data_IF_901016454045
#
_entry.id   IF_901016454045
#
_cell.length_a   1.000
_cell.length_b   1.000
_cell.length_c   1.000
_cell.angle_alpha   90.00
_cell.angle_beta   90.00
_cell.angle_gamma   90.00
#
_symmetry.space_group_name_H-M   'P 1'
#
loop_
_entity.id
_entity.type
_entity.pdbx_description
1 polymer ?
#
# COMPACT_ATOMS: atom_id res chain seq x y z
N UNK A 1 30.55 31.50 -24.63
CA UNK A 1 29.09 32.06 -23.74
C UNK A 1 28.13 31.46 -23.79
N UNK A 2 28.07 30.93 -24.91
CA UNK A 2 26.46 29.80 -24.74
C UNK A 2 26.33 28.40 -24.28
N UNK A 3 27.68 27.63 -24.33
CA UNK A 3 28.20 26.54 -23.67
C UNK A 3 28.24 26.95 -22.70
N UNK A 4 28.88 28.20 -21.88
CA UNK A 4 29.13 27.78 -20.90
C UNK A 4 27.48 27.89 -19.83
N UNK A 5 26.56 29.08 -20.48
CA UNK A 5 25.28 29.19 -20.11
C UNK A 5 24.60 28.17 -19.95
N UNK A 6 24.87 27.25 -21.28
CA UNK A 6 23.95 25.68 -21.22
C UNK A 6 24.61 24.83 -20.11
N UNK A 7 25.67 24.44 -20.08
CA UNK A 7 26.55 23.88 -19.04
C UNK A 7 25.88 24.55 -17.41
N UNK A 8 26.12 25.54 -16.86
CA UNK A 8 25.47 25.97 -15.96
C UNK A 8 24.36 26.00 -15.92
N UNK A 9 23.48 25.65 -16.81
CA UNK A 9 21.86 25.68 -16.83
C UNK A 9 21.39 23.79 -16.41
N UNK A 10 22.23 23.37 -16.68
CA UNK A 10 22.05 21.37 -16.86
C UNK A 10 22.54 21.39 -15.21
N UNK A 11 23.52 22.24 -14.87
CA UNK A 11 24.18 21.84 -13.43
C UNK A 11 22.82 22.08 -12.46
N UNK A 12 22.43 23.20 -12.70
CA UNK A 12 21.53 23.91 -11.93
C UNK A 12 19.49 23.02 -12.05
N UNK A 13 19.79 22.24 -13.37
CA UNK A 13 18.37 21.02 -13.43
C UNK A 13 18.65 20.39 -12.50
N UNK A 14 20.02 20.00 -12.70
CA UNK A 14 20.53 18.40 -12.14
C UNK A 14 20.38 18.68 -10.24
N UNK A 15 20.57 20.05 -10.09
CA UNK A 15 20.65 20.22 -8.43
C UNK A 15 19.03 20.19 -7.73
N UNK A 16 18.40 20.93 -8.78
CA UNK A 16 16.75 21.14 -8.42
C UNK A 16 16.20 19.76 -8.37
N UNK A 17 16.81 18.64 -9.30
CA UNK A 17 15.64 17.64 -9.25
C UNK A 17 16.43 16.48 -8.40
N UNK A 18 17.45 16.66 -7.56
CA UNK A 18 18.03 15.97 -6.61
C UNK A 18 17.34 16.29 -5.46
N UNK A 19 17.65 17.59 -5.41
CA UNK A 19 16.87 18.45 -4.24
C UNK A 19 15.11 18.09 -3.94
N UNK A 20 14.25 18.01 -4.82
CA UNK A 20 12.73 17.82 -5.16
C UNK A 20 12.79 16.06 -4.89
N UNK A 21 13.78 15.73 -5.58
CA UNK A 21 13.35 13.97 -5.35
C UNK A 21 14.02 13.45 -3.87
N UNK A 22 14.73 13.84 -3.14
CA UNK A 22 14.70 13.73 -1.63
C UNK A 22 13.65 14.30 -0.95
N UNK A 23 13.23 14.97 -1.13
CA UNK A 23 12.19 16.40 -0.66
C UNK A 23 10.82 15.31 -0.25
N UNK A 24 10.48 14.67 -1.41
CA UNK A 24 9.48 13.83 -2.01
C UNK A 24 9.76 12.40 -1.38
N UNK A 25 10.90 12.22 -1.32
CA UNK A 25 11.19 10.69 -1.07
C UNK A 25 11.03 10.72 1.04
N UNK A 26 11.90 11.94 1.41
CA UNK A 26 11.69 11.95 2.59
C UNK A 26 9.61 12.43 3.06
N UNK A 27 9.24 12.62 2.40
CA UNK A 27 7.82 12.77 3.18
C UNK A 27 6.79 11.85 2.98
N UNK A 28 7.15 10.65 1.57
CA UNK A 28 6.54 9.62 0.97
C UNK A 28 6.74 8.94 2.31
N UNK A 29 8.45 8.56 2.71
CA UNK A 29 8.48 8.13 4.03
C UNK A 29 7.97 8.24 5.15
N UNK A 30 7.74 9.31 6.04
CA UNK A 30 7.36 9.89 6.47
C UNK A 30 5.74 9.66 6.61
N UNK A 31 5.14 9.67 5.82
CA UNK A 31 3.52 9.59 5.49
C UNK A 31 3.57 8.06 5.40
N UNK A 32 4.28 6.72 5.46
CA UNK A 32 4.36 5.65 5.13
C UNK A 32 4.60 4.99 6.88
N UNK A 33 5.75 5.56 7.15
CA UNK A 33 6.08 5.51 7.99
C UNK A 33 4.66 5.00 9.64
N UNK A 34 3.87 6.22 9.81
CA UNK A 34 2.58 5.54 10.59
C UNK A 34 2.01 4.28 10.10
N UNK A 35 1.24 4.14 8.71
CA UNK A 35 0.46 2.92 8.36
C UNK A 35 1.70 1.80 8.42
N UNK A 36 2.63 1.64 8.42
CA UNK A 36 3.34 0.99 8.42
C UNK A 36 3.75 0.23 9.75
N UNK A 37 3.98 1.40 10.97
CA UNK A 37 4.52 1.16 11.93
C UNK A 37 2.34 0.49 13.13
N UNK A 38 1.51 0.83 12.50
CA UNK A 38 0.53 0.51 13.11
C UNK A 38 0.00 -0.75 12.09
N UNK A 39 0.44 -1.44 11.27
CA UNK A 39 0.00 -2.63 10.85
C UNK A 39 0.84 -3.57 11.54
N UNK A 40 2.10 -3.41 11.81
CA UNK A 40 3.32 -4.02 12.19
C UNK A 40 2.96 -4.42 13.79
N UNK A 41 2.37 -3.06 14.76
CA UNK A 41 1.91 -3.22 15.86
C UNK A 41 0.53 -4.34 16.18
N UNK A 42 -0.69 -4.13 14.79
CA UNK A 42 -1.47 -5.09 14.91
C UNK A 42 -1.25 -6.35 14.65
N UNK A 43 0.27 -6.72 13.76
CA UNK A 43 0.79 -8.41 13.52
C UNK A 43 1.27 -8.73 14.60
N UNK A 44 1.75 -7.99 15.82
CA UNK A 44 2.21 -8.30 17.14
C UNK A 44 1.71 -8.51 18.05
N UNK A 45 0.13 -8.12 18.15
CA UNK A 45 -0.89 -8.03 18.74
C UNK A 45 -1.26 -9.22 19.57
N UNK A 46 -1.51 -9.30 20.66
CA UNK A 46 -1.45 -10.72 21.34
C UNK A 46 -3.04 -11.25 21.39
N UNK A 47 -3.98 -10.22 21.35
CA UNK A 47 -5.28 -10.27 21.06
C UNK A 47 -5.45 -10.98 19.72
N UNK A 48 -5.03 -9.97 18.40
CA UNK A 48 -5.16 -10.31 17.34
C UNK A 48 -4.67 -12.07 16.91
N UNK A 49 -3.45 -11.63 17.63
CA UNK A 49 -2.61 -13.44 17.28
C UNK A 49 -4.04 -14.90 18.27
N UNK A 50 -4.32 -14.13 18.92
CA UNK A 50 -5.14 -15.08 19.93
C UNK A 50 -7.04 -15.24 19.08
N UNK A 51 -7.47 -14.40 18.15
CA UNK A 51 -8.38 -14.70 17.44
C UNK A 51 -8.24 -15.12 16.22
N UNK A 52 -6.77 -15.40 15.23
CA UNK A 52 -6.19 -15.87 14.47
C UNK A 52 -6.23 -17.52 15.04
N UNK A 53 -5.63 -17.64 16.15
CA UNK A 53 -5.41 -19.05 16.40
C UNK A 53 -6.82 -19.52 16.58
N UNK A 54 -8.06 -18.97 17.22
CA UNK A 54 -9.16 -19.50 17.13
C UNK A 54 -10.02 -19.99 16.14
N UNK A 55 -9.43 -18.93 14.85
CA UNK A 55 -10.21 -18.76 13.80
C UNK A 55 -10.96 -19.88 13.10
N UNK A 56 -10.57 -21.09 12.77
CA UNK A 56 -10.47 -22.01 12.28
C UNK A 56 -11.67 -22.58 12.78
N UNK A 57 -11.67 -22.71 13.96
CA UNK A 57 -13.40 -23.14 14.77
C UNK A 57 -14.11 -22.60 14.93
N UNK A 58 -14.39 -21.18 14.61
CA UNK A 58 -14.91 -20.13 15.47
C UNK A 58 -15.76 -19.44 14.51
N UNK A 59 -15.20 -18.88 12.78
CA UNK A 59 -15.19 -18.04 11.95
C UNK A 59 -16.95 -18.37 11.60
N UNK A 60 -17.17 -19.15 11.96
CA UNK A 60 -18.86 -18.99 11.70
C UNK A 60 -19.71 -18.58 12.65
N UNK A 61 -19.19 -18.36 13.66
CA UNK A 61 -19.98 -17.36 15.14
C UNK A 61 -19.98 -16.11 14.81
N UNK A 62 -21.49 -15.91 14.95
CA UNK A 62 -21.66 -14.12 14.66
C UNK A 62 -21.02 -13.44 15.75
N UNK A 63 -20.77 -13.61 17.44
CA UNK A 63 -20.05 -12.98 17.76
C UNK A 63 -18.52 -13.00 17.80
N UNK A 64 -18.21 -14.14 17.03
CA UNK A 64 -16.63 -14.03 17.19
C UNK A 64 -16.30 -12.89 15.57
N UNK A 65 -17.11 -13.26 14.78
CA UNK A 65 -16.76 -12.04 13.53
C UNK A 65 -17.14 -10.68 13.84
N UNK A 66 -17.80 -10.26 14.59
CA UNK A 66 -18.01 -9.17 15.48
C UNK A 66 -17.15 -8.79 16.24
N UNK A 67 -16.14 -9.88 16.75
CA UNK A 67 -14.93 -9.47 17.52
C UNK A 67 -14.00 -8.76 16.74
N UNK A 68 -14.13 -9.58 15.57
CA UNK A 68 -12.78 -8.90 14.64
C UNK A 68 -13.53 -7.62 14.03
N UNK A 69 -14.67 -7.95 13.48
CA UNK A 69 -15.30 -6.73 12.84
C UNK A 69 -14.68 -5.17 14.02
N UNK A 70 -14.95 -5.44 15.36
CA UNK A 70 -14.87 -4.17 15.66
C UNK A 70 -13.57 -4.20 16.16
N UNK A 71 -12.88 -5.18 16.14
CA UNK A 71 -10.90 -4.87 16.32
C UNK A 71 -10.67 -4.18 15.02
N UNK A 72 -10.80 -4.46 13.66
CA UNK A 72 -10.49 -3.90 12.85
C UNK A 72 -11.29 -2.37 12.65
N UNK A 73 -12.05 -1.90 12.94
CA UNK A 73 -12.95 -0.42 12.47
C UNK A 73 -12.46 0.25 13.86
N UNK A 74 -12.01 -0.05 14.86
CA UNK A 74 -11.69 0.60 15.84
C UNK A 74 -9.69 0.94 15.07
N UNK A 75 -9.57 0.75 14.86
CA UNK A 75 -8.29 1.13 14.10
C UNK A 75 -8.23 1.83 12.63
N UNK A 76 -9.01 1.94 12.01
CA UNK A 76 -9.74 2.12 11.04
C UNK A 76 -10.15 3.89 11.11
N UNK A 77 -11.12 3.83 12.50
CA UNK A 77 -11.87 4.83 12.95
C UNK A 77 -10.78 5.68 13.60
N UNK A 78 -9.80 5.20 14.85
CA UNK A 78 -8.65 5.86 15.45
C UNK A 78 -7.83 6.47 14.22
N UNK A 79 -7.52 6.16 13.01
CA UNK A 79 -6.20 6.59 12.23
C UNK A 79 -6.72 7.00 10.76
N UNK A 80 -7.98 7.12 10.80
CA UNK A 80 -8.88 7.56 9.50
C UNK A 80 -8.27 6.40 8.27
N UNK A 81 -7.92 5.57 8.23
CA UNK A 81 -7.65 4.87 7.45
C UNK A 81 -8.98 4.56 6.24
N UNK A 82 -8.67 4.15 4.87
CA UNK A 82 -9.58 4.44 4.22
C UNK A 82 -9.91 2.26 4.13
N UNK A 83 -8.89 1.56 4.75
CA UNK A 83 -9.23 -0.10 4.66
C UNK A 83 -8.41 -0.28 5.77
N UNK A 84 -9.23 -1.40 6.61
CA UNK A 84 -8.16 -2.19 7.34
C UNK A 84 -8.69 -3.52 7.49
N UNK A 85 -7.91 -4.51 7.25
CA UNK A 85 -8.24 -6.09 7.36
C UNK A 85 -6.92 -7.32 7.09
N UNK A 86 -7.83 -8.26 7.32
CA UNK A 86 -7.06 -9.40 8.21
C UNK A 86 -7.51 -10.61 7.42
N UNK A 87 -6.30 -11.31 7.01
CA UNK A 87 -6.41 -12.54 5.97
C UNK A 87 -5.87 -13.88 7.07
N UNK A 88 -6.89 -15.00 7.39
CA UNK A 88 -6.55 -15.74 8.43
C UNK A 88 -5.59 -16.97 7.38
N UNK A 89 -4.22 -17.54 7.88
CA UNK A 89 -3.78 -18.40 6.59
C UNK A 89 -4.12 -19.78 6.50
N UNK A 90 -5.16 -20.23 8.12
CA UNK A 90 -5.86 -21.46 8.16
C UNK A 90 -6.96 -21.93 7.38
N UNK A 91 -7.62 -20.59 6.79
CA UNK A 91 -9.40 -20.35 6.22
C UNK A 91 -9.36 -19.91 4.96
N UNK A 92 -8.16 -18.82 4.47
CA UNK A 92 -8.19 -18.15 3.52
C UNK A 92 -9.19 -16.79 3.48
N UNK A 93 -9.86 -16.85 4.86
CA UNK A 93 -10.84 -15.83 5.26
C UNK A 93 -10.45 -14.23 5.37
N UNK A 94 -11.11 -13.79 4.42
CA UNK A 94 -10.93 -12.01 4.22
C UNK A 94 -11.80 -11.17 4.99
N UNK A 95 -11.39 -10.77 6.50
CA UNK A 95 -12.02 -9.84 6.98
C UNK A 95 -11.53 -8.26 6.94
N UNK A 96 -12.63 -7.42 6.51
CA UNK A 96 -12.36 -5.89 7.19
C UNK A 96 -13.05 -5.32 7.75
N UNK A 97 -13.35 -4.21 7.72
CA UNK A 97 -13.85 -3.30 8.91
C UNK A 97 -15.64 -3.38 9.08
N UNK A 98 -16.00 -4.06 7.96
CA UNK A 98 -17.57 -4.62 7.72
C UNK A 98 -17.49 -5.78 8.25
N UNK A 99 -16.90 -6.73 8.30
CA UNK A 99 -16.60 -8.01 8.92
C UNK A 99 -15.94 -8.96 8.15
N UNK A 100 -16.87 -10.25 8.12
CA UNK A 100 -16.35 -11.17 7.39
C UNK A 100 -16.97 -10.67 5.90
N UNK A 101 -14.98 -10.74 4.53
CA UNK A 101 -16.25 -9.82 3.56
C UNK A 101 -15.69 -11.49 2.32
N UNK A 102 -15.31 -12.09 2.21
CA UNK A 102 -14.67 -12.94 1.12
C UNK A 102 -13.82 -14.21 1.38
N UNK A 103 -13.48 -15.19 0.79
CA UNK A 103 -12.15 -16.49 0.76
C UNK A 103 -11.26 -15.83 -0.17
N UNK A 104 -10.31 -15.67 0.25
CA UNK A 104 -9.12 -15.76 -1.16
C UNK A 104 -8.33 -17.03 -1.52
N UNK A 105 -9.71 -17.28 -2.42
CA UNK A 105 -9.30 -19.08 -3.30
C UNK A 105 -8.16 -18.41 -4.03
N UNK A 106 -7.30 -19.79 -3.74
CA UNK A 106 -6.37 -19.83 -5.63
C UNK A 106 -6.47 -19.53 -6.89
N UNK A 107 -5.80 -19.11 -7.55
CA UNK A 107 -5.84 -19.18 -9.04
C UNK A 107 -6.99 -17.92 -8.94
N UNK A 108 -7.46 -17.13 -8.50
CA UNK A 108 -8.42 -16.13 -8.80
C UNK A 108 -7.10 -14.61 -9.29
N UNK A 109 -7.07 -14.09 -9.89
CA UNK A 109 -6.40 -12.85 -10.44
C UNK A 109 -6.39 -11.68 -9.24
N UNK A 110 -7.33 -11.62 -8.42
CA UNK A 110 -7.87 -10.71 -7.33
C UNK A 110 -7.31 -10.76 -6.44
N UNK A 111 -6.77 -11.95 -5.96
CA UNK A 111 -6.07 -12.53 -4.83
C UNK A 111 -5.17 -13.08 -5.10
N UNK A 112 -3.94 -13.04 -6.38
CA UNK A 112 -2.61 -12.99 -6.45
C UNK A 112 -1.64 -12.35 -5.43
N UNK A 113 -2.17 -10.98 -5.32
CA UNK A 113 -0.92 -9.63 -4.14
C UNK A 113 -1.12 -10.76 -2.90
N UNK A 114 -2.44 -11.60 -2.06
CA UNK A 114 -1.67 -11.99 -1.23
C UNK A 114 -1.00 -13.27 -0.89
N UNK A 115 -1.41 -14.42 -2.51
CA UNK A 115 0.19 -14.91 -2.22
C UNK A 115 1.07 -15.08 -2.51
N UNK A 116 1.07 -14.07 -3.28
CA UNK A 116 2.66 -13.09 -3.57
C UNK A 116 3.46 -12.91 -2.38
N UNK A 117 2.76 -11.72 -1.95
CA UNK A 117 3.27 -11.62 -0.24
C UNK A 117 3.88 -13.01 0.52
N UNK A 118 2.54 -14.04 0.88
CA UNK A 118 3.20 -15.25 1.59
C UNK A 118 4.41 -15.79 0.68
N UNK A 119 4.40 -15.68 -0.48
CA UNK A 119 6.02 -16.25 -0.94
C UNK A 119 6.97 -15.46 -0.94
N UNK A 120 6.71 -14.36 -0.42
CA UNK A 120 8.18 -13.15 -0.36
C UNK A 120 8.85 -13.31 0.41
N UNK A 121 8.97 -14.02 1.52
CA UNK A 121 9.83 -13.71 2.75
C UNK A 121 9.87 -12.65 3.61
N UNK A 122 9.17 -11.51 3.21
CA UNK A 122 8.90 -10.12 3.66
C UNK A 122 8.33 -10.19 4.91
N UNK A 123 8.79 -9.31 5.75
CA UNK A 123 7.72 -9.55 7.28
C UNK A 123 6.64 -8.47 6.76
N UNK A 124 7.11 -7.45 6.10
CA UNK A 124 5.79 -6.41 5.12
C UNK A 124 5.81 -6.08 3.98
N UNK A 125 4.60 -5.56 3.19
CA UNK A 125 5.09 -5.05 1.75
C UNK A 125 3.82 -4.19 1.77
N UNK A 126 4.63 -3.27 0.39
CA UNK A 126 3.59 -2.51 -0.12
C UNK A 126 3.36 -3.09 -1.17
N UNK A 127 1.81 -2.60 -1.47
CA UNK A 127 1.20 -2.43 -2.72
C UNK A 127 0.03 -1.64 -3.26
N UNK A 128 -0.10 -1.11 -4.43
CA UNK A 128 -1.12 -0.55 -4.73
C UNK A 128 -2.11 -1.37 -5.53
N UNK A 129 -3.42 -1.11 -5.35
CA UNK A 129 -4.81 -1.63 -5.76
C UNK A 129 -6.18 -1.30 -5.49
N UNK A 130 -6.76 -1.87 -6.25
CA UNK A 130 -8.44 -1.37 -6.03
C UNK A 130 -8.51 -1.82 -4.58
N UNK A 131 -9.09 -1.23 -4.45
CA UNK A 131 -10.06 -1.17 -3.07
C UNK A 131 -11.11 -1.98 -3.32
N UNK A 132 -11.61 -3.14 -3.48
CA UNK A 132 -13.01 -3.76 -3.74
C UNK A 132 -14.20 -4.21 -2.26
N UNK A 133 -13.63 -3.70 -1.48
CA UNK A 133 -14.59 -3.14 -0.21
C UNK A 133 -15.90 -2.78 -0.19
N UNK A 134 -16.88 -3.55 0.07
CA UNK A 134 -18.24 -2.60 -0.16
C UNK A 134 -18.47 -1.09 0.49
N UNK A 135 -18.39 -0.32 -0.41
CA UNK A 135 -18.17 1.45 0.21
C UNK A 135 -17.15 2.03 0.03
N UNK A 136 -15.72 1.67 -0.48
CA UNK A 136 -14.89 2.28 -1.12
C UNK A 136 -14.49 2.69 -2.47
N UNK A 137 -15.44 2.28 -3.32
CA UNK A 137 -16.01 2.50 -5.25
C UNK A 137 -14.73 2.26 -5.48
N UNK A 138 -14.20 1.30 -5.25
CA UNK A 138 -12.62 0.48 -6.23
C UNK A 138 -12.19 1.81 -6.42
N UNK A 139 -11.38 2.59 -5.31
CA UNK A 139 -10.73 3.47 -5.15
C UNK A 139 -9.19 2.83 -5.12
N UNK A 140 -8.17 3.38 -5.81
CA UNK A 140 -7.13 3.04 -5.80
C UNK A 140 -6.51 3.67 -4.45
N UNK A 141 -5.83 2.48 -3.88
CA UNK A 141 -5.33 2.17 -2.34
C UNK A 141 -3.88 1.76 -2.26
N UNK A 142 -3.01 2.40 -1.66
CA UNK A 142 -1.95 1.65 -1.01
C UNK A 142 -1.62 0.93 0.39
N UNK A 143 -1.94 -0.30 -0.21
CA UNK A 143 -1.92 -1.00 1.11
C UNK A 143 -0.34 -1.58 1.63
N UNK A 144 -0.68 -2.04 3.35
CA UNK A 144 0.46 -1.94 3.98
C UNK A 144 0.19 -3.41 4.18
N UNK A 145 0.97 -4.27 3.99
CA UNK A 145 0.50 -6.16 4.87
C UNK A 145 1.93 -6.49 5.55
N UNK A 146 1.05 -7.08 6.62
CA UNK A 146 2.07 -7.18 7.89
C UNK A 146 1.90 -9.39 7.88
N UNK A 147 2.73 -9.96 8.14
CA UNK A 147 2.80 -11.26 8.83
C UNK A 147 2.16 -11.38 9.87
N UNK A 148 1.47 -12.09 10.33
CA UNK A 148 1.59 -12.34 11.72
C UNK A 148 1.82 -13.98 11.75
N UNK A 149 2.82 -14.14 13.19
CA UNK A 149 3.31 -15.04 13.46
C UNK A 149 2.60 -15.57 14.91
N UNK A 150 2.35 -16.91 14.91
CA UNK A 150 2.42 -17.20 16.39
C UNK A 150 3.84 -17.63 16.60
N UNK A 151 3.36 -18.22 18.19
CA UNK A 151 4.80 -18.85 19.43
C UNK A 151 5.79 -19.57 19.09
N UNK A 152 5.92 -20.06 17.99
CA UNK A 152 6.65 -20.92 16.98
C UNK A 152 7.13 -20.56 15.97
N UNK A 153 6.57 -18.76 15.32
CA UNK A 153 7.21 -18.37 14.22
C UNK A 153 6.47 -18.59 12.99
N UNK A 154 5.38 -19.36 13.40
CA UNK A 154 4.84 -19.71 11.55
C UNK A 154 3.79 -18.45 11.44
N UNK A 155 3.64 -18.16 10.05
CA UNK A 155 2.43 -17.38 9.68
C UNK A 155 1.06 -18.04 10.05
N UNK A 156 0.72 -16.96 10.42
CA UNK A 156 -0.82 -17.69 10.86
C UNK A 156 -2.05 -16.73 10.18
N UNK A 157 -1.53 -15.31 9.52
CA UNK A 157 -2.55 -14.42 8.96
C UNK A 157 -1.62 -13.19 8.50
N UNK A 158 -2.36 -12.39 7.90
CA UNK A 158 -2.04 -11.18 7.38
C UNK A 158 -2.48 -9.75 7.60
N UNK A 159 -2.68 -9.39 8.50
CA UNK A 159 -3.06 -7.91 8.51
C UNK A 159 -2.10 -6.67 7.53
N UNK A 160 -2.96 -5.46 7.97
CA UNK A 160 -2.44 -4.53 7.13
C UNK A 160 -3.80 -3.01 6.82
N UNK A 161 -3.15 -2.06 7.14
CA UNK A 161 -4.27 -0.60 6.55
C UNK A 161 -4.04 -0.30 4.85
N UNK A 162 -5.30 0.39 4.43
CA UNK A 162 -5.11 0.97 3.44
C UNK A 162 -5.10 2.34 3.35
N UNK A 163 -4.48 3.09 2.10
CA UNK A 163 -4.22 4.32 2.39
C UNK A 163 -4.37 4.57 1.17
N UNK A 164 -5.16 6.57 1.22
CA UNK A 164 -5.74 6.49 -0.16
C UNK A 164 -4.70 6.98 -1.05
N UNK A 165 -4.17 6.91 -1.86
CA UNK A 165 -3.13 7.18 -3.40
C UNK A 165 -3.64 8.49 -3.82
N UNK A 166 -4.92 9.18 -3.68
CA UNK A 166 -5.48 10.67 -3.91
C UNK A 166 -4.39 11.70 -2.71
N UNK A 167 -3.85 11.15 -1.45
CA UNK A 167 -3.12 12.06 -0.65
C UNK A 167 -1.52 12.03 -1.27
N UNK A 168 -0.95 10.37 -1.69
CA UNK A 168 0.20 10.87 -2.89
C UNK A 168 0.34 11.66 -3.96
N UNK A 169 -0.85 11.55 -4.42
CA UNK A 169 -1.28 12.17 -6.11
C UNK A 169 -0.91 14.24 -5.53
N UNK A 170 -1.89 14.00 -4.31
CA UNK A 170 -1.75 15.58 -4.05
C UNK A 170 0.23 16.05 -3.92
N UNK A 171 0.67 15.49 -2.94
CA UNK A 171 2.12 15.45 -2.49
C UNK A 171 3.01 15.66 -3.95
N UNK A 172 3.01 15.10 -4.92
CA UNK A 172 2.97 14.86 -6.39
C UNK A 172 2.93 15.59 -6.93
N UNK A 173 2.06 16.74 -7.18
CA UNK A 173 1.45 17.97 -7.69
C UNK A 173 2.03 19.13 -7.23
N UNK A 174 2.10 19.15 -5.56
CA UNK A 174 2.46 20.13 -5.14
C UNK A 174 3.93 20.38 -5.68
N UNK A 175 5.55 19.06 -5.43
CA UNK A 175 6.49 19.28 -6.00
C UNK A 175 6.69 19.42 -7.71
N UNK A 176 5.56 18.78 -8.51
CA UNK A 176 5.49 19.35 -9.69
C UNK A 176 5.51 20.78 -10.19
N UNK A 177 4.74 21.71 -8.99
CA UNK A 177 4.23 22.93 -9.32
C UNK A 177 5.24 23.83 -8.87
N UNK A 178 5.87 23.24 -7.85
CA UNK A 178 6.50 24.12 -6.67
C UNK A 178 7.78 24.05 -7.91
N UNK A 179 8.34 23.05 -8.27
CA UNK A 179 9.82 22.87 -9.02
C UNK A 179 9.86 22.74 -10.66
N UNK A 180 8.46 23.04 -11.27
CA UNK A 180 7.88 22.52 -12.40
C UNK A 180 8.99 21.40 -13.28
N UNK A 181 8.56 20.52 -12.61
CA UNK A 181 9.10 19.26 -12.89
C UNK A 181 8.18 18.00 -13.25
N UNK A 182 8.11 17.25 -13.53
CA UNK A 182 6.80 16.14 -13.55
C UNK A 182 7.05 14.57 -12.66
N UNK A 183 6.88 14.17 -11.61
CA UNK A 183 7.12 13.09 -10.88
C UNK A 183 5.82 11.58 -11.05
N UNK A 184 6.82 10.59 -10.85
CA UNK A 184 6.14 9.74 -11.30
C UNK A 184 6.77 8.91 -9.86
N UNK A 185 5.86 7.74 -9.63
CA UNK A 185 6.16 6.56 -8.46
C UNK A 185 6.38 5.75 -9.34
N UNK A 186 7.55 4.53 -9.57
CA UNK A 186 7.42 3.94 -9.94
C UNK A 186 8.07 2.46 -9.04
N UNK A 187 8.09 1.17 -10.00
CA UNK A 187 8.13 0.30 -9.08
C UNK A 187 9.43 -0.66 -9.83
N UNK A 188 10.26 -1.63 -9.17
CA UNK A 188 11.43 -2.19 -9.84
C UNK A 188 11.41 -2.18 -10.86
N UNK A 189 10.30 -2.69 -11.62
CA UNK A 189 10.16 -2.89 -12.73
C UNK A 189 10.39 -1.72 -13.94
N UNK A 190 10.36 -0.42 -12.87
CA UNK A 190 10.12 0.63 -13.41
C UNK A 190 8.43 0.85 -14.41
N UNK A 191 7.88 0.00 -14.20
CA UNK A 191 5.86 0.58 -14.45
C UNK A 191 5.43 1.83 -13.47
N UNK A 192 4.95 2.61 -13.97
CA UNK A 192 4.47 3.75 -13.04
C UNK A 192 3.12 3.21 -12.15
N UNK A 193 3.71 3.52 -11.12
CA UNK A 193 2.45 3.25 -9.88
C UNK A 193 1.79 4.33 -9.38
N UNK A 194 2.10 5.19 -9.87
CA UNK A 194 1.87 6.45 -9.31
C UNK A 194 2.21 7.94 -10.12
N UNK A 195 0.81 8.50 -10.84
CA UNK A 195 1.76 9.69 -11.09
C UNK A 195 0.39 11.02 -10.88
N UNK A 196 0.77 11.79 -11.20
CA UNK A 196 -0.76 12.95 -11.05
C UNK A 196 -1.65 13.12 -12.36
N UNK A 197 -0.56 12.74 -13.41
CA UNK A 197 -1.49 12.83 -14.89
C UNK A 197 -2.29 11.57 -15.15
N UNK A 198 -2.18 10.45 -14.57
CA UNK A 198 -2.90 8.85 -14.44
C UNK A 198 -3.85 9.01 -12.97
N UNK A 199 -4.89 8.54 -13.68
CA UNK A 199 -6.47 7.92 -12.87
C UNK A 199 -5.80 6.88 -12.78
N UNK A 200 -5.35 6.21 -11.80
CA UNK A 200 -5.25 4.32 -11.56
C UNK A 200 -4.08 4.01 -11.47
N UNK A 201 -4.01 3.01 -11.13
CA UNK A 201 -3.16 1.75 -11.47
C UNK A 201 -2.90 1.51 -12.63
N UNK A 202 -2.13 2.26 -13.54
CA UNK A 202 -1.62 1.86 -15.13
C UNK A 202 -0.60 1.26 -14.71
N UNK A 203 -0.40 0.10 -16.13
CA UNK A 203 0.61 0.16 -16.30
C UNK A 203 1.53 0.30 -17.41
N UNK A 204 1.68 1.63 -17.65
CA UNK A 204 2.51 2.50 -17.89
C UNK A 204 4.14 2.06 -17.91
N UNK A 205 4.59 1.46 -18.88
CA UNK A 205 6.22 1.35 -18.91
C UNK A 205 6.78 2.94 -18.93
N UNK A 206 7.45 3.12 -17.89
CA UNK A 206 8.29 4.56 -17.42
C UNK A 206 9.06 4.54 -18.75
N UNK A 207 9.60 3.63 -19.56
CA UNK A 207 10.24 3.97 -20.36
C UNK A 207 9.39 4.54 -22.02
N UNK A 208 8.52 3.54 -21.84
CA UNK A 208 7.86 3.74 -23.32
C UNK A 208 6.91 5.48 -22.78
N UNK A 209 6.82 5.59 -22.02
CA UNK A 209 6.08 7.22 -22.20
C UNK A 209 7.55 7.99 -22.34
N UNK A 210 8.76 7.97 -21.91
CA UNK A 210 9.71 8.77 -22.11
C UNK A 210 10.38 8.90 -23.91
N UNK A 211 10.02 7.44 -23.83
CA UNK A 211 10.62 7.82 -25.64
C UNK A 211 9.97 7.99 -26.44
N UNK A 212 8.34 9.17 -26.29
CA UNK A 212 7.75 9.71 -27.08
C UNK A 212 7.57 11.28 -27.04
N UNK A 213 8.51 11.58 -25.90
CA UNK A 213 9.07 12.88 -26.17
C UNK A 213 10.04 13.00 -26.74
N UNK A 214 10.55 13.63 -27.54
CA UNK A 214 12.30 13.58 -28.37
C UNK A 214 12.94 14.14 -27.15
N UNK A 215 14.43 13.74 -27.30
CA UNK A 215 15.67 14.18 -26.39
C UNK A 215 16.05 15.51 -27.60
#
# INVERSE_FOLDING_TARGET
>A
SYRANYNASLVKIKQVSSLASEGIYYRLSTMLTKPVNISQTMAHDSLLIKLLEEEGSRYQEAGYQETIRKYLDTYKNKYAYDSVFLVSASTNNYYNFNGLDRNLARGEDENVWYYNFLQSGEEYSLNIDNDEVAGAANKITLFVNCRIRDASGRVIGVVGVGVNVDYIKGLLQEYEKEYDVATYLINEKGEIEVSSLYNGHQTADWFKVNDSEDI
#
